data_IF_878580254220
#
_entry.id   IF_878580254220
#
_cell.length_a   1.000
_cell.length_b   1.000
_cell.length_c   1.000
_cell.angle_alpha   90.00
_cell.angle_beta   90.00
_cell.angle_gamma   90.00
#
_symmetry.space_group_name_H-M   'P 1'
#
loop_
_entity.id
_entity.type
_entity.pdbx_description
1 polymer ?
#
# COMPACT_ATOMS: atom_id res chain seq x y z
N UNK A 1 48.34 29.85 11.04
CA UNK A 1 49.50 28.66 11.91
C UNK A 1 48.74 27.64 10.55
N UNK A 2 49.75 27.35 9.48
CA UNK A 2 49.58 26.16 8.82
C UNK A 2 50.36 24.86 9.22
N UNK A 3 49.30 24.64 10.13
CA UNK A 3 49.99 23.00 10.42
C UNK A 3 49.93 22.34 8.88
N UNK A 4 51.29 21.49 8.49
CA UNK A 4 51.86 20.97 7.56
C UNK A 4 51.63 19.57 8.43
N UNK A 5 49.85 19.08 8.49
CA UNK A 5 49.65 17.71 8.49
C UNK A 5 50.68 17.04 7.42
N UNK A 6 51.81 16.48 7.98
CA UNK A 6 52.40 15.47 7.56
C UNK A 6 51.33 14.38 7.24
N UNK A 7 50.13 14.38 6.40
CA UNK A 7 49.51 12.95 6.13
C UNK A 7 50.76 11.89 5.60
N UNK A 8 50.98 10.86 6.46
CA UNK A 8 51.62 9.39 6.52
C UNK A 8 51.33 8.67 5.14
N UNK A 9 52.09 9.05 4.03
CA UNK A 9 51.64 7.80 3.27
C UNK A 9 50.80 6.58 3.40
N UNK A 10 51.38 5.65 4.11
CA UNK A 10 50.58 4.50 4.56
C UNK A 10 48.84 4.94 5.88
N UNK A 11 48.68 5.81 6.10
CA UNK A 11 47.35 6.23 6.52
C UNK A 11 46.39 6.94 5.61
N UNK A 12 46.93 7.50 4.32
CA UNK A 12 46.51 8.24 2.93
C UNK A 12 46.27 6.68 2.21
N UNK A 13 46.53 5.54 2.17
CA UNK A 13 46.33 4.32 1.52
C UNK A 13 45.07 3.58 2.17
N UNK A 14 45.46 3.41 3.73
CA UNK A 14 44.43 2.72 4.92
C UNK A 14 42.73 4.01 4.39
N UNK A 15 42.98 4.78 4.28
CA UNK A 15 41.86 5.66 4.04
C UNK A 15 40.99 5.16 2.64
N UNK A 16 41.82 5.26 2.02
CA UNK A 16 41.62 4.82 0.28
C UNK A 16 40.99 3.78 0.85
N UNK A 17 41.63 2.50 1.27
CA UNK A 17 40.94 0.88 0.75
C UNK A 17 39.83 0.91 1.79
N UNK A 18 39.54 1.70 2.58
CA UNK A 18 37.94 1.68 3.30
C UNK A 18 37.11 2.47 3.21
N UNK A 19 37.71 3.45 2.18
CA UNK A 19 36.52 4.46 1.30
C UNK A 19 35.75 3.72 0.06
N UNK A 20 37.21 2.79 -0.29
CA UNK A 20 36.81 1.97 -1.32
C UNK A 20 35.85 0.65 -0.93
N UNK A 21 36.43 0.07 0.45
CA UNK A 21 34.95 -0.73 0.74
C UNK A 21 33.89 -0.51 1.29
N UNK A 22 33.76 0.66 1.92
CA UNK A 22 32.64 1.41 2.42
C UNK A 22 31.92 1.79 0.79
N UNK A 23 32.40 2.19 0.03
CA UNK A 23 31.95 2.25 -1.22
C UNK A 23 31.06 1.31 -1.89
N UNK A 24 31.89 0.09 -2.13
CA UNK A 24 31.78 -1.63 -2.50
C UNK A 24 30.54 -2.21 -1.62
N UNK A 25 30.66 -1.61 -0.36
CA UNK A 25 30.18 -2.33 0.17
C UNK A 25 28.27 -1.83 0.03
N UNK A 26 28.15 -0.18 0.29
CA UNK A 26 27.33 0.44 0.22
C UNK A 26 26.60 0.47 -1.44
N UNK A 27 27.26 0.76 -2.40
CA UNK A 27 26.80 0.21 -3.84
C UNK A 27 26.82 -1.14 -4.36
N UNK A 28 27.30 -1.92 -3.83
CA UNK A 28 27.37 -3.36 -4.25
C UNK A 28 27.55 -4.56 -3.30
N UNK A 29 27.14 -3.98 -2.32
CA UNK A 29 26.76 -5.30 -1.19
C UNK A 29 24.86 -5.28 -1.19
N UNK A 30 23.99 -5.14 -2.00
CA UNK A 30 22.88 -5.99 -2.21
C UNK A 30 23.12 -7.32 -1.69
N UNK A 31 22.82 -7.89 0.22
CA UNK A 31 22.67 -9.46 -0.60
C UNK A 31 21.73 -10.06 -1.36
N UNK A 32 22.39 -10.48 -2.52
CA UNK A 32 21.29 -11.36 -3.86
C UNK A 32 19.93 -12.07 -2.97
N UNK A 33 19.83 -12.85 -1.91
CA UNK A 33 18.90 -12.76 -0.84
C UNK A 33 17.69 -11.46 -0.50
N UNK A 34 18.23 -10.66 -0.35
CA UNK A 34 17.03 -9.21 0.13
C UNK A 34 16.49 -8.82 -2.10
N UNK A 35 17.43 -8.88 -2.45
CA UNK A 35 16.66 -8.84 -4.23
C UNK A 35 15.77 -9.63 -4.38
N UNK A 36 16.37 -10.51 -4.23
CA UNK A 36 15.49 -12.22 -5.08
C UNK A 36 14.02 -11.66 -4.20
N UNK A 37 14.26 -11.68 -2.52
CA UNK A 37 12.78 -11.28 -2.25
C UNK A 37 12.07 -10.47 -2.52
N UNK A 38 12.49 -9.06 -2.83
CA UNK A 38 11.80 -8.19 -3.64
C UNK A 38 11.27 -8.25 -5.05
N UNK A 39 11.87 -8.82 -5.53
CA UNK A 39 11.24 -9.07 -6.43
C UNK A 39 10.10 -10.15 -6.86
N UNK A 40 10.28 -11.23 -5.71
CA UNK A 40 9.13 -12.26 -6.02
C UNK A 40 7.82 -11.65 -5.11
N UNK A 41 7.99 -10.31 -4.05
CA UNK A 41 6.79 -9.58 -4.10
C UNK A 41 6.35 -8.97 -4.63
N UNK A 42 7.27 -8.23 -5.60
CA UNK A 42 6.85 -7.59 -6.68
C UNK A 42 5.96 -8.08 -7.79
N UNK A 43 6.35 -9.70 -8.06
CA UNK A 43 5.64 -10.64 -9.26
C UNK A 43 4.40 -10.66 -8.45
N UNK A 44 4.08 -11.28 -7.37
CA UNK A 44 2.91 -11.84 -6.90
C UNK A 44 1.96 -10.43 -7.13
N UNK A 45 2.58 -9.41 -6.06
CA UNK A 45 1.83 -8.57 -6.48
C UNK A 45 0.93 -7.95 -7.40
N UNK A 46 1.86 -7.47 -8.70
CA UNK A 46 1.35 -7.91 -9.64
C UNK A 46 0.16 -9.18 -10.49
N UNK A 47 0.78 -10.11 -9.96
CA UNK A 47 -0.36 -11.07 -10.26
C UNK A 47 -1.54 -11.29 -9.58
N UNK A 48 -1.46 -10.53 -8.33
CA UNK A 48 -3.00 -10.42 -7.38
C UNK A 48 -3.68 -9.11 -8.34
N UNK A 49 -2.80 -7.98 -8.67
CA UNK A 49 -3.91 -7.15 -9.42
C UNK A 49 -4.48 -7.50 -10.65
N UNK A 50 -3.28 -8.42 -11.40
CA UNK A 50 -3.93 -9.50 -12.46
C UNK A 50 -5.46 -9.69 -12.55
N UNK A 51 -5.39 -10.76 -11.26
CA UNK A 51 -6.69 -11.55 -11.13
C UNK A 51 -8.11 -10.77 -11.14
N UNK A 52 -7.41 -9.51 -10.23
CA UNK A 52 -9.11 -8.38 -9.47
C UNK A 52 -9.21 -8.07 -10.85
N UNK A 53 -8.39 -7.66 -12.00
CA UNK A 53 -8.75 -6.86 -13.25
C UNK A 53 -9.53 -7.74 -14.06
N UNK A 54 -9.09 -8.96 -14.07
CA UNK A 54 -9.80 -10.12 -14.74
C UNK A 54 -11.19 -10.54 -14.05
N UNK A 55 -11.39 -10.45 -13.01
CA UNK A 55 -12.53 -10.65 -12.15
C UNK A 55 -14.05 -9.36 -12.78
N UNK A 56 -13.06 -8.52 -13.03
CA UNK A 56 -13.66 -7.06 -13.17
C UNK A 56 -14.16 -7.45 -14.79
N UNK A 57 -13.58 -8.34 -15.23
CA UNK A 57 -13.16 -8.23 -17.01
C UNK A 57 -14.62 -9.11 -17.10
N UNK A 58 -14.26 -10.03 -16.47
CA UNK A 58 -15.31 -11.41 -16.36
C UNK A 58 -16.88 -10.28 -16.50
N UNK A 59 -17.05 -9.50 -15.29
CA UNK A 59 -18.10 -9.36 -15.39
C UNK A 59 -18.86 -7.99 -16.19
N UNK A 60 -18.00 -7.68 -16.60
CA UNK A 60 -18.00 -6.89 -18.67
C UNK A 60 -18.46 -7.69 -19.84
N UNK A 61 -17.92 -8.80 -19.34
CA UNK A 61 -17.47 -9.74 -20.56
C UNK A 61 -17.78 -11.11 -20.13
N UNK A 62 -19.33 -11.33 -19.84
CA UNK A 62 -19.09 -13.32 -19.74
C UNK A 62 -18.61 -13.88 -20.91
N UNK A 63 -18.98 -13.48 -22.05
CA UNK A 63 -18.39 -14.68 -23.18
C UNK A 63 -17.04 -14.87 -23.07
N UNK A 64 -16.02 -14.05 -22.57
CA UNK A 64 -14.40 -14.02 -22.69
C UNK A 64 -14.34 -14.70 -21.94
N UNK A 65 -13.64 -16.10 -21.78
CA UNK A 65 -12.97 -17.08 -20.99
C UNK A 65 -11.63 -15.85 -20.43
N UNK A 66 -11.66 -16.45 -18.79
CA UNK A 66 -10.86 -16.10 -18.02
C UNK A 66 -9.41 -16.31 -18.34
N UNK A 67 -8.74 -17.17 -18.69
CA UNK A 67 -7.68 -17.93 -19.64
C UNK A 67 -7.60 -16.70 -20.65
N UNK A 68 -7.98 -16.39 -21.41
CA UNK A 68 -7.42 -15.34 -22.58
C UNK A 68 -8.09 -14.36 -21.92
N UNK A 69 -8.19 -13.30 -20.96
CA UNK A 69 -8.27 -12.36 -20.22
C UNK A 69 -7.07 -12.20 -19.53
N UNK A 70 -6.28 -13.38 -18.89
CA UNK A 70 -4.74 -13.33 -18.17
C UNK A 70 -3.77 -12.87 -19.19
N UNK A 71 -3.40 -13.99 -19.80
CA UNK A 71 -2.78 -13.83 -21.20
C UNK A 71 -3.30 -12.14 -21.75
N UNK A 72 -4.03 -11.60 -22.15
CA UNK A 72 -4.00 -10.26 -22.80
C UNK A 72 -3.71 -9.07 -22.07
N UNK A 73 -3.74 -9.48 -20.55
CA UNK A 73 -3.42 -8.44 -19.14
C UNK A 73 -1.93 -9.05 -19.57
N UNK A 74 -1.78 -10.16 -19.50
CA UNK A 74 0.13 -10.26 -19.29
C UNK A 74 0.77 -9.16 -20.47
N UNK A 75 0.24 -9.48 -21.57
CA UNK A 75 0.96 -8.76 -22.49
C UNK A 75 0.52 -7.09 -23.08
N UNK A 76 -0.71 -6.49 -22.04
CA UNK A 76 -0.56 -5.14 -22.07
C UNK A 76 -0.23 -4.84 -20.73
N UNK A 77 0.27 -5.30 -19.94
CA UNK A 77 1.08 -5.15 -18.50
C UNK A 77 0.10 -4.46 -17.38
N UNK A 78 -1.06 -5.78 -17.03
CA UNK A 78 -1.92 -5.53 -16.57
C UNK A 78 -2.75 -4.43 -16.75
N UNK A 79 -3.13 -3.18 -17.88
CA UNK A 79 -3.59 -2.43 -17.96
C UNK A 79 -5.21 -3.11 -18.58
N UNK A 80 -6.25 -2.95 -17.56
CA UNK A 80 -7.72 -3.23 -18.05
C UNK A 80 -7.97 -2.47 -19.36
N UNK A 81 -8.15 -0.96 -19.31
CA UNK A 81 -8.66 -0.37 -20.17
C UNK A 81 -8.20 -0.73 -21.54
N UNK A 82 -6.89 -1.11 -22.10
CA UNK A 82 -6.18 -1.43 -22.99
C UNK A 82 -6.71 -2.82 -23.41
N UNK A 83 -7.50 -3.67 -22.41
CA UNK A 83 -7.69 -5.09 -22.47
C UNK A 83 -8.95 -4.88 -23.12
N UNK A 84 -10.09 -3.96 -22.69
CA UNK A 84 -11.34 -3.97 -22.79
C UNK A 84 -11.43 -3.45 -23.80
N UNK A 85 -10.91 -2.08 -24.66
CA UNK A 85 -10.72 -2.24 -25.84
C UNK A 85 -10.67 -2.74 -26.74
N UNK A 86 -9.26 -3.90 -26.59
CA UNK A 86 -9.28 -5.15 -27.45
C UNK A 86 -10.34 -5.92 -27.79
N UNK A 87 -11.11 -6.07 -26.30
CA UNK A 87 -12.02 -7.00 -26.27
C UNK A 87 -13.46 -6.64 -27.35
N UNK A 88 -13.38 -5.37 -27.29
CA UNK A 88 -14.53 -4.53 -27.76
C UNK A 88 -14.55 -4.26 -29.36
N UNK A 89 -13.01 -4.05 -29.65
CA UNK A 89 -12.45 -4.47 -31.14
C UNK A 89 -12.69 -5.76 -31.75
N UNK A 90 -12.77 -7.04 -30.64
CA UNK A 90 -12.84 -8.70 -31.24
C UNK A 90 -11.30 -8.72 -31.76
N UNK A 91 -10.55 -8.66 -31.23
CA UNK A 91 -8.97 -8.66 -31.37
C UNK A 91 -8.63 -9.22 -30.21
N UNK A 92 -8.99 -10.38 -29.25
CA UNK A 92 -8.50 -10.95 -28.29
C UNK A 92 -7.65 -12.44 -29.06
N UNK A 93 -6.31 -12.28 -28.75
CA UNK A 93 -5.57 -13.29 -28.86
C UNK A 93 -5.38 -14.55 -28.16
N UNK A 94 -5.83 -15.61 -29.14
CA UNK A 94 -6.06 -16.96 -28.40
C UNK A 94 -4.87 -17.12 -27.71
N UNK A 95 -4.97 -17.25 -26.30
CA UNK A 95 -3.50 -17.71 -26.01
C UNK A 95 -2.96 -19.00 -25.98
N UNK A 96 -1.70 -19.33 -26.13
CA UNK A 96 -1.03 -20.52 -26.78
C UNK A 96 -1.33 -21.86 -25.58
N UNK A 97 -1.41 -23.00 -26.16
CA UNK A 97 -1.51 -23.99 -25.49
C UNK A 97 -0.28 -23.74 -24.40
N UNK A 98 0.39 -23.43 -24.06
CA UNK A 98 1.38 -23.64 -23.27
C UNK A 98 1.35 -22.38 -22.14
N UNK A 99 0.30 -21.89 -22.35
CA UNK A 99 -0.08 -20.69 -21.28
C UNK A 99 -0.81 -21.78 -19.89
N UNK A 100 0.10 -22.20 -19.07
CA UNK A 100 -0.19 -22.84 -17.78
C UNK A 100 -0.86 -21.69 -16.57
N UNK A 101 -2.18 -21.45 -16.55
CA UNK A 101 -2.23 -19.98 -15.57
C UNK A 101 -1.80 -20.53 -14.23
N UNK A 102 -1.38 -19.89 -13.50
CA UNK A 102 -0.99 -20.40 -12.10
C UNK A 102 -2.41 -20.91 -11.36
N UNK A 103 -2.16 -22.16 -10.36
CA UNK A 103 -3.42 -22.51 -9.96
C UNK A 103 -4.05 -21.59 -8.90
N UNK A 104 -5.33 -21.31 -9.56
CA UNK A 104 -5.79 -20.39 -8.02
C UNK A 104 -5.19 -20.78 -6.35
N UNK A 105 -5.77 -19.92 -5.90
CA UNK A 105 -4.79 -20.12 -4.71
C UNK A 105 -5.82 -20.94 -3.61
N UNK A 106 -5.46 -21.91 -3.00
CA UNK A 106 -6.09 -23.34 -2.41
C UNK A 106 -6.50 -22.01 -1.35
N UNK A 107 -7.45 -22.50 -0.98
CA UNK A 107 -7.66 -21.80 0.62
C UNK A 107 -7.50 -22.92 1.40
N UNK A 108 -6.35 -22.18 2.91
CA UNK A 108 -5.28 -22.74 3.52
C UNK A 108 -6.21 -24.30 3.98
N UNK A 109 -5.34 -25.17 3.66
CA UNK A 109 -6.34 -26.57 3.78
C UNK A 109 -6.18 -26.62 5.30
N UNK A 110 -7.81 -26.82 5.60
CA UNK A 110 -8.08 -27.71 7.06
C UNK A 110 -8.62 -29.10 6.51
N UNK A 111 -8.32 -30.07 7.26
CA UNK A 111 -8.96 -31.61 6.53
C UNK A 111 -10.19 -32.06 5.88
N UNK A 112 -9.74 -32.78 5.06
CA UNK A 112 -10.94 -34.30 4.85
C UNK A 112 -12.48 -33.85 4.68
N UNK A 113 -13.12 -34.12 3.92
CA UNK A 113 -14.31 -34.50 3.51
C UNK A 113 -15.93 -34.52 4.22
N UNK A 114 -16.49 -34.01 2.80
CA UNK A 114 -17.91 -34.17 3.51
C UNK A 114 -19.28 -32.71 3.32
N UNK A 115 -20.05 -33.09 2.44
CA UNK A 115 -20.93 -31.82 1.64
C UNK A 115 -22.06 -31.32 2.64
N UNK A 116 -22.97 -30.51 2.55
CA UNK A 116 -23.65 -29.45 2.81
C UNK A 116 -24.07 -29.02 3.90
N UNK A 117 -24.18 -27.79 4.24
CA UNK A 117 -25.68 -27.18 4.56
C UNK A 117 -25.55 -25.67 4.67
N UNK A 118 -26.59 -24.47 4.03
CA UNK A 118 -26.48 -23.34 4.15
C UNK A 118 -26.32 -23.13 5.42
N UNK A 119 -26.03 -21.52 5.97
CA UNK A 119 -26.36 -21.18 7.07
C UNK A 119 -26.18 -19.37 6.77
N UNK A 120 -26.14 -18.73 6.61
CA UNK A 120 -26.17 -16.89 7.10
C UNK A 120 -25.88 -16.92 8.73
N UNK A 121 -25.09 -16.25 8.77
CA UNK A 121 -24.87 -15.42 10.05
C UNK A 121 -23.10 -14.29 9.63
N UNK A 122 -22.85 -13.15 9.50
CA UNK A 122 -23.17 -12.55 11.06
C UNK A 122 -21.61 -11.80 11.06
N UNK A 123 -21.28 -10.83 10.59
CA UNK A 123 -19.91 -9.99 11.30
C UNK A 123 -20.13 -9.84 12.77
N UNK A 124 -19.51 -10.19 13.82
CA UNK A 124 -19.19 -9.98 14.70
C UNK A 124 -17.54 -9.60 15.23
N UNK A 125 -17.44 -8.82 15.48
CA UNK A 125 -16.17 -8.06 15.70
C UNK A 125 -15.47 -8.92 16.56
N UNK A 126 -13.91 -9.08 16.43
CA UNK A 126 -13.37 -9.50 17.93
C UNK A 126 -11.93 -9.23 17.47
N UNK A 127 -11.48 -8.13 17.94
CA UNK A 127 -9.71 -7.45 18.47
C UNK A 127 -9.04 -8.44 18.71
N UNK A 128 -8.23 -8.78 17.62
CA UNK A 128 -7.11 -9.56 17.43
C UNK A 128 -5.90 -8.18 18.13
N UNK A 129 -5.49 -7.81 18.96
CA UNK A 129 -4.33 -6.86 19.17
C UNK A 129 -3.28 -7.83 18.23
N UNK A 130 -3.14 -6.98 17.43
CA UNK A 130 -1.88 -7.30 16.46
C UNK A 130 -0.95 -7.15 17.02
N UNK A 131 -0.01 -7.95 17.38
CA UNK A 131 1.35 -7.79 17.75
C UNK A 131 2.33 -7.32 16.64
N UNK A 132 2.07 -6.47 15.92
CA UNK A 132 2.56 -5.65 15.02
C UNK A 132 3.10 -4.80 15.98
N UNK A 133 4.08 -4.06 15.78
CA UNK A 133 3.98 -2.45 16.28
C UNK A 133 3.28 -1.21 15.73
N UNK A 134 2.62 -0.68 16.98
CA UNK A 134 1.81 0.45 16.40
C UNK A 134 1.99 1.16 14.68
N UNK A 135 1.21 1.29 13.73
CA UNK A 135 1.37 2.44 13.27
C UNK A 135 1.85 3.63 13.08
N UNK A 136 1.70 4.33 14.05
CA UNK A 136 2.20 5.23 14.71
C UNK A 136 3.84 5.47 14.85
N UNK A 137 4.34 4.45 15.70
CA UNK A 137 5.71 4.32 16.23
C UNK A 137 6.06 4.00 14.23
N UNK A 138 5.38 3.28 13.65
CA UNK A 138 6.56 2.49 12.46
C UNK A 138 6.34 3.69 11.12
N UNK A 139 5.71 4.92 11.77
CA UNK A 139 5.85 6.13 10.54
C UNK A 139 6.21 7.28 11.53
N UNK A 140 6.13 7.35 12.66
CA UNK A 140 7.15 8.15 13.49
C UNK A 140 6.10 9.32 13.39
N UNK A 141 4.50 9.04 13.94
CA UNK A 141 3.64 10.35 13.81
C UNK A 141 3.67 10.64 15.10
N UNK A 142 4.54 10.49 16.17
CA UNK A 142 4.40 10.83 17.53
C UNK A 142 4.66 12.16 17.63
N UNK A 143 5.57 13.13 16.79
CA UNK A 143 5.37 14.36 16.44
C UNK A 143 4.31 15.20 16.66
N UNK A 144 3.54 15.03 15.59
CA UNK A 144 2.37 14.97 15.11
C UNK A 144 1.05 15.26 15.59
N UNK A 145 1.01 13.75 16.96
CA UNK A 145 0.19 13.90 18.23
C UNK A 145 0.35 14.87 19.01
N UNK A 146 1.64 15.06 19.34
CA UNK A 146 2.05 16.12 20.43
C UNK A 146 1.49 17.20 20.07
N UNK A 147 2.23 18.19 18.57
CA UNK A 147 1.35 19.32 18.29
C UNK A 147 0.07 19.20 17.95
N UNK A 148 -0.44 17.87 17.70
CA UNK A 148 -2.31 18.21 17.82
C UNK A 148 -2.85 18.19 19.28
N UNK A 149 -2.24 17.69 20.40
CA UNK A 149 -2.49 17.65 21.69
C UNK A 149 -2.51 18.91 22.34
N UNK A 150 -1.64 20.02 21.92
CA UNK A 150 -1.36 21.50 22.57
C UNK A 150 -2.17 22.12 22.57
N UNK A 151 -3.28 21.95 21.64
CA UNK A 151 -4.84 23.10 21.18
C UNK A 151 -5.69 22.46 21.62
N UNK A 152 -6.17 22.76 22.74
CA UNK A 152 -7.76 22.92 23.24
C UNK A 152 -8.80 23.47 22.68
N UNK A 153 -9.38 22.72 21.68
CA UNK A 153 -10.78 23.02 20.92
C UNK A 153 -11.36 24.07 20.85
N UNK A 154 -11.88 25.48 20.30
CA UNK A 154 -12.91 25.69 20.07
C UNK A 154 -13.19 25.43 18.21
N UNK A 155 -14.41 26.18 17.96
CA UNK A 155 -14.96 25.59 16.67
C UNK A 155 -14.95 25.77 15.52
N UNK A 156 -15.01 25.21 14.22
CA UNK A 156 -14.58 25.56 13.29
C UNK A 156 -15.17 24.24 12.44
N UNK A 157 -16.42 25.09 11.54
CA UNK A 157 -17.24 24.53 10.76
C UNK A 157 -15.90 25.24 9.53
N UNK A 158 -15.51 24.03 8.32
CA UNK A 158 -15.53 24.69 7.08
C UNK A 158 -13.85 25.49 7.19
N UNK A 159 -12.80 25.07 6.69
CA UNK A 159 -11.87 25.49 5.54
C UNK A 159 -11.31 24.35 4.84
N UNK A 160 -12.29 24.06 3.73
CA UNK A 160 -11.69 24.38 2.35
C UNK A 160 -10.93 25.42 1.93
N UNK A 161 -10.02 25.75 2.23
CA UNK A 161 -9.10 26.67 1.81
C UNK A 161 -7.55 26.09 1.21
N UNK A 162 -7.67 25.88 -0.35
CA UNK A 162 -6.87 26.16 -1.18
C UNK A 162 -5.02 26.51 -0.94
N UNK A 163 -4.35 25.49 -0.79
CA UNK A 163 -3.36 26.23 -1.07
C UNK A 163 -3.22 25.93 -2.72
N UNK A 164 -3.89 26.31 -3.03
CA UNK A 164 -3.95 27.80 -4.40
C UNK A 164 -3.17 28.80 -4.20
N UNK A 165 -2.56 28.88 -4.54
CA UNK A 165 -1.75 30.50 -4.74
C UNK A 165 -2.20 30.92 -5.97
N UNK A 166 -2.74 31.47 -6.57
CA UNK A 166 -3.29 31.89 -7.81
C UNK A 166 -2.21 31.75 -9.04
N UNK A 167 -3.09 31.39 -10.05
CA UNK A 167 -2.41 31.10 -11.71
C UNK A 167 -3.14 30.72 -12.41
N UNK A 168 -4.57 30.74 -12.64
CA UNK A 168 -5.55 30.59 -14.10
C UNK A 168 -5.56 29.23 -14.42
N UNK A 169 -7.23 29.18 -14.10
CA UNK A 169 -7.97 28.78 -15.31
C UNK A 169 -8.03 27.33 -15.01
N UNK A 170 -9.84 27.03 -14.54
CA UNK A 170 -10.48 25.64 -15.17
C UNK A 170 -10.29 24.21 -14.77
N UNK A 171 -11.44 23.86 -13.84
CA UNK A 171 -11.74 22.31 -14.44
C UNK A 171 -11.85 21.83 -12.81
N UNK A 172 -12.65 20.89 -12.89
CA UNK A 172 -12.61 19.74 -12.17
C UNK A 172 -12.04 18.60 -12.97
N UNK A 173 -11.25 18.02 -12.88
CA UNK A 173 -10.18 16.90 -13.26
C UNK A 173 -9.67 16.17 -11.41
N UNK A 174 -10.32 15.28 -11.57
CA UNK A 174 -10.24 14.54 -10.30
C UNK A 174 -9.07 14.28 -9.84
N UNK A 175 -8.68 14.17 -8.78
CA UNK A 175 -7.05 13.51 -8.43
C UNK A 175 -6.23 12.64 -8.75
N UNK A 176 -5.30 13.37 -9.77
CA UNK A 176 -4.80 13.39 -11.01
C UNK A 176 -2.86 13.02 -9.84
N UNK A 177 -2.95 11.91 -10.34
CA UNK A 177 -1.77 10.95 -9.52
C UNK A 177 -0.74 12.01 -9.92
N UNK A 178 -0.10 12.63 -9.46
CA UNK A 178 1.16 13.91 -9.89
C UNK A 178 1.71 13.12 -10.82
N UNK A 179 2.44 14.42 -11.86
CA UNK A 179 3.37 13.07 -13.22
C UNK A 179 5.23 12.84 -12.48
N UNK A 180 5.52 13.89 -11.42
CA UNK A 180 6.37 13.62 -10.71
C UNK A 180 6.04 12.88 -9.31
N UNK A 181 7.67 11.73 -9.37
CA UNK A 181 7.13 10.63 -8.71
C UNK A 181 7.32 11.23 -7.23
N UNK A 182 8.23 12.03 -6.64
CA UNK A 182 8.38 13.13 -5.34
C UNK A 182 7.42 13.48 -4.56
N UNK A 183 6.65 14.16 -5.55
CA UNK A 183 5.36 14.82 -5.48
C UNK A 183 4.27 14.10 -4.54
N UNK A 184 4.13 12.57 -5.74
CA UNK A 184 3.48 11.56 -5.48
C UNK A 184 3.90 11.22 -4.37
N UNK A 185 4.71 10.43 -4.10
CA UNK A 185 5.00 9.90 -3.02
C UNK A 185 4.72 10.27 -1.41
N UNK A 186 5.15 11.95 -1.83
CA UNK A 186 4.79 13.26 -0.63
C UNK A 186 3.53 13.03 -0.35
N UNK A 187 2.56 13.05 -1.35
CA UNK A 187 0.86 12.95 -1.21
C UNK A 187 0.66 11.88 -0.47
N UNK A 188 1.25 10.58 -1.24
CA UNK A 188 0.69 9.41 -0.82
C UNK A 188 1.04 9.40 0.80
N UNK A 189 1.98 9.36 1.07
CA UNK A 189 2.32 9.54 2.70
C UNK A 189 1.74 10.34 3.63
N UNK A 190 1.25 11.81 3.09
CA UNK A 190 0.26 12.46 3.65
C UNK A 190 -0.98 12.25 3.86
N UNK A 191 -1.36 10.93 2.66
CA UNK A 191 -2.56 10.78 2.79
C UNK A 191 -2.75 9.84 3.80
N UNK A 192 -1.65 8.99 4.12
CA UNK A 192 -1.65 7.44 4.95
C UNK A 192 -1.54 7.86 5.93
N UNK A 193 -0.87 9.21 6.71
CA UNK A 193 -0.54 9.57 7.76
C UNK A 193 -2.02 10.51 8.46
N UNK A 194 -2.35 11.02 7.86
CA UNK A 194 -3.71 11.75 7.91
C UNK A 194 -4.52 10.45 8.46
N UNK A 195 -5.01 9.64 7.80
CA UNK A 195 -5.71 7.89 7.47
C UNK A 195 -5.33 7.85 9.01
N UNK A 196 -3.79 7.66 9.05
CA UNK A 196 -3.64 7.08 10.77
C UNK A 196 -4.21 7.78 11.90
N UNK A 197 -3.75 9.22 11.91
CA UNK A 197 -4.65 9.95 12.83
C UNK A 197 -6.25 10.43 13.01
N UNK A 198 -6.77 10.13 11.87
CA UNK A 198 -8.26 10.17 11.40
C UNK A 198 -8.81 9.00 12.12
N UNK A 199 -8.64 7.44 12.12
CA UNK A 199 -8.66 6.17 12.49
C UNK A 199 -8.55 6.13 14.25
N UNK A 200 -7.62 6.58 14.66
CA UNK A 200 -7.38 6.71 16.10
C UNK A 200 -8.39 7.81 16.91
N UNK A 201 -8.45 8.94 16.45
CA UNK A 201 -9.06 10.25 16.62
C UNK A 201 -10.73 9.49 16.80
N UNK A 202 -11.24 8.86 16.08
CA UNK A 202 -12.52 7.89 15.66
C UNK A 202 -12.40 6.65 16.21
N UNK A 203 -11.11 6.04 16.88
CA UNK A 203 -11.04 4.72 17.80
C UNK A 203 -11.65 5.45 19.25
N UNK A 204 -10.91 6.21 19.42
CA UNK A 204 -10.69 7.06 20.92
C UNK A 204 -11.96 7.62 20.94
N UNK A 205 -12.87 8.07 20.64
CA UNK A 205 -14.37 8.53 20.59
C UNK A 205 -15.10 7.26 20.74
N UNK A 206 -14.91 5.86 19.58
CA UNK A 206 -15.91 5.09 19.70
C UNK A 206 -15.91 4.20 21.48
N UNK A 207 -14.08 4.40 21.69
CA UNK A 207 -14.08 3.70 23.54
C UNK A 207 -14.53 4.42 24.59
N UNK A 208 -14.43 5.59 24.63
CA UNK A 208 -15.19 6.47 25.01
C UNK A 208 -16.34 6.47 25.49
N UNK A 209 -17.26 6.54 24.18
CA UNK A 209 -18.55 6.20 23.90
C UNK A 209 -19.23 5.04 24.14
N UNK A 210 -18.38 3.79 24.31
CA UNK A 210 -18.75 2.43 24.92
C UNK A 210 -18.60 1.95 26.13
N UNK A 211 -17.79 3.32 26.65
CA UNK A 211 -17.68 3.00 28.35
C UNK A 211 -18.35 3.30 28.89
N UNK A 212 -19.24 4.75 28.24
CA UNK A 212 -19.50 5.72 29.20
C UNK A 212 -21.24 4.66 28.78
N UNK A 213 -21.93 4.15 27.56
CA UNK A 213 -22.72 3.34 27.72
C UNK A 213 -22.74 2.07 28.46
N UNK A 214 -21.92 1.79 28.79
CA UNK A 214 -21.67 0.76 30.04
C UNK A 214 -21.70 0.58 31.59
N UNK A 215 -20.89 2.44 31.84
CA UNK A 215 -21.47 2.47 32.77
C UNK A 215 -22.74 3.25 33.05
N UNK A 216 -23.22 3.59 31.90
CA UNK A 216 -24.77 3.51 32.54
C UNK A 216 -26.05 2.66 32.36
N UNK A 217 -25.68 1.26 32.27
CA UNK A 217 -25.92 0.08 31.93
C UNK A 217 -26.47 -0.61 33.17
N UNK A 218 -25.12 0.01 33.91
CA UNK A 218 -24.91 -0.80 35.24
C UNK A 218 -25.67 -0.41 36.88
N UNK A 219 -25.95 0.83 36.21
CA UNK A 219 -26.61 1.77 37.80
C UNK A 219 -28.09 1.62 37.87
N UNK A 220 -28.44 0.42 37.37
CA UNK A 220 -30.33 0.77 37.62
C UNK A 220 -30.52 -0.88 38.01
N UNK A 221 -30.32 -0.82 39.71
CA UNK A 221 -30.51 -2.12 40.34
C UNK A 221 -31.07 -0.89 42.00
#
# INVERSE_FOLDING_TARGET
MSNNEQINVPTLLAIIAVSGLVLRYLFFSTPASSRAAQTAARESSTARNREASVAQLQQMFPQVDRRTLLWDLQRTGGNMAATTERVLAGRLETPPQTFQPPPPPSPPASQAAAPASQSTAASTTAESKSSAPDLITRYHLQDKLASATTEPQEGGAESGQTGGGGGGGKGAAGKAWSSNKEERQSLLQRRRDQMILEARRKMEARIRAEKEKAEGAGGGS
#
